data_IF_354237342776
#
_entry.id   IF_354237342776
#
_cell.length_a   1.000
_cell.length_b   1.000
_cell.length_c   1.000
_cell.angle_alpha   90.00
_cell.angle_beta   90.00
_cell.angle_gamma   90.00
#
_symmetry.space_group_name_H-M   'P 1'
#
loop_
_entity.id
_entity.type
_entity.pdbx_description
1 polymer ?
#
# COMPACT_ATOMS: atom_id res chain seq x y z
N UNK A 1 24.86 -20.43 -0.34
CA UNK A 1 24.26 -19.07 0.29
C UNK A 1 24.84 -17.90 -0.32
N UNK A 2 24.40 -16.36 -0.42
CA UNK A 2 24.23 -15.16 -0.81
C UNK A 2 24.99 -14.69 0.25
N UNK A 3 26.10 -14.01 -0.34
CA UNK A 3 27.34 -13.04 0.10
C UNK A 3 27.01 -11.63 -0.66
N UNK A 4 27.81 -10.78 0.03
CA UNK A 4 28.27 -9.33 -0.20
C UNK A 4 28.73 -9.54 -1.91
N UNK A 5 29.54 -10.38 -1.74
CA UNK A 5 30.09 -10.20 -3.59
C UNK A 5 29.18 -11.07 -4.60
N UNK A 6 28.38 -11.50 -3.72
CA UNK A 6 27.60 -12.39 -4.83
C UNK A 6 26.45 -11.13 -6.29
N UNK A 7 25.93 -11.13 -6.83
CA UNK A 7 25.45 -10.57 -8.17
C UNK A 7 24.13 -10.61 -7.67
N UNK A 8 23.41 -9.38 -7.40
CA UNK A 8 21.93 -9.54 -7.15
C UNK A 8 21.07 -8.45 -7.98
N UNK A 9 20.40 -9.45 -8.98
CA UNK A 9 19.13 -8.89 -9.85
C UNK A 9 17.65 -8.49 -8.41
N UNK A 10 17.48 -7.34 -8.95
CA UNK A 10 15.94 -7.54 -8.17
C UNK A 10 15.00 -6.97 -9.02
N UNK A 11 14.11 -7.81 -9.83
CA UNK A 11 13.15 -7.39 -10.89
C UNK A 11 11.98 -6.52 -10.24
N UNK A 12 11.59 -5.34 -10.65
CA UNK A 12 10.39 -4.62 -9.42
C UNK A 12 11.49 -3.78 -9.11
N UNK A 13 10.92 -1.96 -9.27
CA UNK A 13 11.39 -0.57 -8.23
C UNK A 13 10.36 -0.20 -7.52
N UNK A 14 9.52 -1.10 -7.40
CA UNK A 14 8.35 -0.56 -6.43
C UNK A 14 9.16 -0.36 -4.60
N UNK A 15 8.37 -0.72 -3.68
CA UNK A 15 8.26 -0.84 -2.33
C UNK A 15 9.34 -2.05 -2.33
N UNK A 16 8.82 -3.03 -2.23
CA UNK A 16 10.14 -3.91 -1.97
C UNK A 16 10.95 -4.27 -2.38
N UNK A 17 11.59 -3.40 -4.36
CA UNK A 17 12.38 -3.57 -4.31
C UNK A 17 13.28 -2.51 -4.10
N UNK A 18 13.04 -1.41 -3.71
CA UNK A 18 13.94 0.12 -3.38
C UNK A 18 14.35 -0.61 -2.20
N UNK A 19 13.27 -1.02 -0.89
CA UNK A 19 13.86 -1.15 0.43
C UNK A 19 14.88 -2.53 0.45
N UNK A 20 14.45 -3.49 -0.29
CA UNK A 20 15.46 -4.28 -0.44
C UNK A 20 17.13 -4.05 -0.76
N UNK A 21 17.13 -3.55 -2.14
CA UNK A 21 18.09 -2.65 -2.73
C UNK A 21 19.06 -2.26 -1.99
N UNK A 22 18.32 -1.06 -0.97
CA UNK A 22 18.72 0.21 0.17
C UNK A 22 19.44 -0.64 1.34
N UNK A 23 18.32 -1.45 1.41
CA UNK A 23 19.61 -2.37 3.11
C UNK A 23 20.34 -3.62 2.52
N UNK A 24 20.53 -4.00 1.34
CA UNK A 24 21.56 -4.74 1.14
C UNK A 24 22.30 -3.82 0.82
N UNK A 25 22.33 -2.36 -0.16
CA UNK A 25 23.23 -2.09 -0.20
C UNK A 25 24.32 -1.50 1.12
N UNK A 26 23.97 -1.11 1.77
CA UNK A 26 23.93 -0.90 3.31
C UNK A 26 24.72 -1.66 4.15
N UNK A 27 24.29 -3.10 4.16
CA UNK A 27 24.81 -3.95 4.18
C UNK A 27 26.06 -4.93 3.61
N UNK A 28 26.44 -4.05 2.70
CA UNK A 28 27.99 -4.25 2.25
C UNK A 28 27.97 -4.96 1.07
N UNK A 29 26.74 -5.09 0.33
CA UNK A 29 26.26 -5.72 -1.01
C UNK A 29 27.05 -4.92 -2.12
N UNK A 30 27.99 -5.28 -3.07
CA UNK A 30 28.57 -4.65 -4.19
C UNK A 30 27.97 -4.56 -5.41
N UNK A 31 27.64 -5.78 -6.14
CA UNK A 31 26.56 -5.51 -7.19
C UNK A 31 25.31 -6.04 -7.65
N UNK A 32 24.30 -4.67 -6.53
CA UNK A 32 22.98 -4.97 -6.86
C UNK A 32 22.79 -4.23 -8.05
N UNK A 33 21.62 -4.48 -8.39
CA UNK A 33 21.07 -3.76 -10.10
C UNK A 33 19.24 -4.31 -10.07
N UNK A 34 18.58 -3.30 -10.00
CA UNK A 34 17.40 -2.76 -10.17
C UNK A 34 16.88 -3.05 -11.70
N UNK A 35 16.12 -3.87 -12.05
CA UNK A 35 15.64 -3.86 -13.26
C UNK A 35 13.84 -3.61 -13.17
N UNK A 36 12.97 -2.88 -14.22
CA UNK A 36 11.89 -2.10 -14.36
C UNK A 36 11.18 -1.68 -15.31
N UNK A 37 10.19 -2.09 -16.00
CA UNK A 37 9.71 -1.41 -17.00
C UNK A 37 9.27 -0.06 -17.69
N UNK A 38 8.91 0.60 -16.05
CA UNK A 38 8.30 2.08 -15.90
C UNK A 38 9.96 2.70 -15.97
N UNK A 39 10.00 3.90 -16.47
CA UNK A 39 11.28 4.90 -16.89
C UNK A 39 10.82 5.76 -15.66
N UNK A 40 11.19 5.29 -14.01
CA UNK A 40 11.16 6.32 -13.14
C UNK A 40 12.08 7.42 -12.93
N UNK A 41 13.35 7.66 -13.92
CA UNK A 41 14.25 8.75 -13.89
C UNK A 41 13.48 9.90 -15.22
N UNK A 42 12.45 9.51 -15.49
CA UNK A 42 11.91 10.52 -15.85
C UNK A 42 9.93 10.68 -15.65
N UNK A 43 9.67 9.97 -15.54
CA UNK A 43 8.08 9.60 -14.69
C UNK A 43 8.22 10.17 -13.15
N UNK A 44 9.26 10.14 -12.41
CA UNK A 44 9.26 10.01 -11.29
C UNK A 44 8.01 9.39 -10.31
N UNK A 45 7.72 8.21 -10.68
CA UNK A 45 6.73 7.49 -9.95
C UNK A 45 5.21 8.18 -9.78
N UNK A 46 5.16 9.20 -10.74
CA UNK A 46 3.53 9.53 -10.87
C UNK A 46 2.85 8.99 -11.80
N UNK A 47 1.66 8.39 -11.52
CA UNK A 47 0.95 7.73 -12.22
C UNK A 47 -0.31 8.39 -13.10
N UNK A 48 -0.11 9.77 -13.23
CA UNK A 48 -0.21 10.30 -14.43
C UNK A 48 0.26 9.71 -15.94
N UNK A 49 1.83 9.84 -15.34
CA UNK A 49 3.05 9.68 -16.57
C UNK A 49 3.22 8.52 -16.58
N UNK A 50 2.17 7.16 -16.51
CA UNK A 50 2.94 5.98 -17.39
C UNK A 50 2.95 5.38 -15.87
N UNK A 51 3.15 5.12 -14.70
CA UNK A 51 3.59 4.52 -13.51
C UNK A 51 2.53 3.55 -12.93
N UNK A 52 2.34 2.27 -13.24
CA UNK A 52 1.07 1.45 -12.90
C UNK A 52 0.78 0.41 -11.82
N UNK A 53 2.00 0.77 -10.81
CA UNK A 53 2.95 -0.04 -9.84
C UNK A 53 1.97 0.81 -8.63
N UNK A 54 1.81 -0.43 -7.41
CA UNK A 54 0.75 0.27 -6.24
C UNK A 54 1.54 1.64 -5.30
N UNK A 55 2.89 1.30 -5.79
CA UNK A 55 3.76 2.52 -4.89
C UNK A 55 3.94 3.81 -5.83
N UNK A 56 2.99 3.84 -7.17
CA UNK A 56 3.10 4.84 -7.74
C UNK A 56 1.79 5.98 -7.51
N UNK A 57 1.71 6.42 -6.74
CA UNK A 57 0.57 7.46 -6.13
C UNK A 57 0.57 8.59 -5.42
N UNK A 58 -0.04 9.61 -5.24
CA UNK A 58 0.42 11.06 -5.06
C UNK A 58 0.69 10.54 -3.09
N UNK A 59 -0.47 10.11 -2.88
CA UNK A 59 -0.23 9.71 -1.57
C UNK A 59 -0.44 8.27 -0.63
N UNK A 60 -0.64 7.68 0.47
CA UNK A 60 -0.32 6.52 0.84
C UNK A 60 -0.82 7.11 2.92
N UNK A 61 -1.81 5.84 2.99
CA UNK A 61 -2.16 6.10 4.71
C UNK A 61 -0.65 5.30 5.06
N UNK A 62 -0.40 5.96 6.21
CA UNK A 62 1.00 5.79 7.35
C UNK A 62 -0.26 5.49 8.43
N UNK A 63 -0.11 4.28 9.15
CA UNK A 63 -0.70 4.28 10.52
C UNK A 63 -0.14 2.74 11.49
N UNK A 64 -0.14 2.79 12.44
CA UNK A 64 0.71 1.74 13.34
C UNK A 64 -0.29 0.85 14.16
N UNK A 65 -1.42 1.18 13.87
CA UNK A 65 -2.83 0.60 14.44
C UNK A 65 -2.83 -1.13 13.71
N UNK A 66 -2.63 -1.95 14.71
CA UNK A 66 -2.73 -3.19 13.49
C UNK A 66 -3.90 -4.33 14.41
N UNK A 67 -4.28 -3.84 15.76
CA UNK A 67 -5.14 -5.31 16.56
C UNK A 67 -3.81 -6.19 16.91
N UNK A 68 -4.39 -7.14 16.79
CA UNK A 68 -3.98 -8.68 17.29
C UNK A 68 -2.54 -8.68 16.24
N UNK A 69 -2.38 -8.08 15.45
CA UNK A 69 -0.70 -7.93 14.87
C UNK A 69 0.12 -7.62 15.07
N UNK A 70 0.56 -7.85 16.55
CA UNK A 70 1.95 -6.66 17.29
C UNK A 70 2.85 -6.78 16.20
N UNK A 71 3.56 -7.60 15.54
CA UNK A 71 5.02 -7.82 14.73
C UNK A 71 4.39 -6.58 13.48
N UNK A 72 3.00 -6.60 13.05
CA UNK A 72 2.62 -5.28 11.99
C UNK A 72 2.89 -3.72 12.67
N UNK A 73 2.70 -3.83 14.05
CA UNK A 73 2.32 -3.10 14.37
C UNK A 73 3.93 -2.03 14.94
N UNK A 74 4.68 -2.85 15.44
CA UNK A 74 5.59 -2.56 15.65
C UNK A 74 7.03 -2.06 14.79
N UNK A 75 6.63 -3.26 13.40
CA UNK A 75 7.63 -2.72 11.92
C UNK A 75 6.80 -1.37 11.57
N UNK A 76 5.49 -0.67 11.63
CA UNK A 76 4.65 0.44 11.26
C UNK A 76 5.83 1.54 12.44
N UNK A 77 6.41 1.51 13.39
CA UNK A 77 6.67 2.12 14.30
C UNK A 77 8.04 2.38 14.28
N UNK A 78 8.56 1.27 13.76
CA UNK A 78 10.32 1.41 13.23
C UNK A 78 10.28 2.14 12.23
N UNK A 79 9.26 1.97 10.94
CA UNK A 79 9.64 2.57 9.92
C UNK A 79 9.13 4.45 10.25
N UNK A 80 8.13 4.28 11.10
CA UNK A 80 7.77 5.88 11.48
C UNK A 80 9.10 6.77 11.91
N UNK A 81 9.83 6.15 12.54
CA UNK A 81 10.85 6.66 12.99
C UNK A 81 11.93 6.69 11.69
N UNK A 82 11.98 6.10 11.35
CA UNK A 82 12.91 6.13 9.52
C UNK A 82 12.43 7.50 8.61
N UNK A 83 10.83 7.29 8.88
CA UNK A 83 10.20 8.33 8.32
C UNK A 83 10.81 9.74 8.03
N UNK A 84 10.54 9.90 9.75
CA UNK A 84 10.72 11.50 10.43
C UNK A 84 12.39 11.62 10.01
N UNK A 85 13.22 10.77 9.99
CA UNK A 85 14.63 11.05 10.08
C UNK A 85 14.46 11.18 8.56
N UNK A 86 14.13 11.16 7.82
CA UNK A 86 14.13 10.91 5.55
C UNK A 86 13.64 12.51 5.86
N UNK A 87 12.60 12.68 6.58
CA UNK A 87 11.87 14.36 6.38
C UNK A 87 13.16 15.72 6.79
N UNK A 88 13.65 15.35 8.49
CA UNK A 88 14.69 15.97 8.40
C UNK A 88 15.71 15.89 7.61
N UNK A 89 16.43 14.82 6.86
CA UNK A 89 17.67 14.83 6.42
C UNK A 89 17.08 15.58 4.61
N UNK A 90 15.71 16.01 4.51
CA UNK A 90 15.16 16.46 3.47
C UNK A 90 15.49 17.79 3.60
N UNK A 91 15.17 18.41 4.67
CA UNK A 91 14.37 19.92 5.00
C UNK A 91 16.19 20.35 5.58
N UNK A 92 16.71 19.40 6.37
CA UNK A 92 18.36 20.35 6.36
C UNK A 92 19.14 20.58 5.00
N UNK A 93 18.87 19.42 3.81
CA UNK A 93 19.48 18.94 2.59
C UNK A 93 19.55 21.20 1.70
N UNK A 94 20.47 21.00 1.21
CA UNK A 94 20.35 21.99 0.04
C UNK A 94 19.70 21.57 -1.13
N UNK A 95 18.58 22.61 -1.92
CA UNK A 95 17.78 22.21 -2.92
C UNK A 95 18.84 21.25 -4.01
N UNK A 96 19.72 21.52 -4.11
CA UNK A 96 20.62 21.15 -5.25
C UNK A 96 21.13 19.87 -4.98
N UNK A 97 21.03 19.23 -3.66
CA UNK A 97 21.26 18.18 -3.28
C UNK A 97 20.60 16.82 -3.37
N UNK A 98 19.15 17.57 -3.26
CA UNK A 98 17.83 16.24 -3.73
C UNK A 98 17.45 16.16 -5.09
N UNK A 99 16.95 15.00 -5.21
CA UNK A 99 16.63 14.61 -6.29
C UNK A 99 15.17 15.07 -6.84
N UNK A 100 15.02 15.55 -7.74
CA UNK A 100 13.44 16.43 -8.42
C UNK A 100 12.78 15.00 -8.42
N UNK A 101 11.53 15.45 -8.28
CA UNK A 101 11.04 16.74 -8.08
C UNK A 101 11.23 17.22 -6.07
N UNK A 102 11.90 16.15 -5.07
CA UNK A 102 11.49 16.91 -3.97
C UNK A 102 12.23 18.44 -3.63
N UNK A 103 11.91 18.84 -3.02
CA UNK A 103 12.44 19.98 -2.23
C UNK A 103 12.79 20.25 -0.83
N UNK A 104 13.28 20.92 0.25
CA UNK A 104 13.33 20.76 1.39
C UNK A 104 12.12 21.37 2.18
N UNK A 105 11.13 22.03 1.82
CA UNK A 105 10.39 21.91 1.76
C UNK A 105 9.12 20.65 2.14
N UNK A 106 9.62 19.52 1.70
CA UNK A 106 8.75 18.62 1.31
C UNK A 106 8.69 17.73 2.73
N UNK A 107 7.29 16.98 3.17
CA UNK A 107 7.57 15.80 4.01
C UNK A 107 7.02 14.96 3.44
N UNK A 108 8.08 13.80 3.68
CA UNK A 108 7.40 12.88 3.15
C UNK A 108 6.29 11.76 3.94
N UNK A 109 6.41 11.85 5.29
CA UNK A 109 5.34 11.73 6.10
C UNK A 109 4.87 13.14 7.03
N UNK A 110 3.42 13.24 6.59
CA UNK A 110 3.00 14.09 7.36
C UNK A 110 1.71 13.40 8.52
N UNK A 111 1.90 13.44 9.69
CA UNK A 111 1.46 13.03 10.90
C UNK A 111 0.24 14.11 10.76
N UNK A 112 -0.65 14.00 10.05
CA UNK A 112 -2.06 14.84 9.77
C UNK A 112 -3.24 14.33 10.65
N UNK A 113 -2.79 13.05 11.39
CA UNK A 113 -3.94 11.72 12.16
C UNK A 113 -4.40 11.51 10.90
N UNK A 114 -4.91 10.25 11.50
CA UNK A 114 -6.23 9.40 10.84
C UNK A 114 -7.19 9.00 11.75
N UNK A 115 -8.56 9.08 11.11
CA UNK A 115 -9.67 8.96 11.65
C UNK A 115 -10.42 7.57 11.54
N UNK A 116 -10.45 6.79 12.28
CA UNK A 116 -11.13 5.18 12.37
C UNK A 116 -12.08 5.48 12.69
N UNK A 117 -13.17 5.29 11.89
CA UNK A 117 -14.55 5.53 11.89
C UNK A 117 -15.36 4.02 11.26
N UNK A 118 -16.10 3.82 12.35
CA UNK A 118 -17.40 2.54 11.67
C UNK A 118 -18.49 3.49 12.10
N UNK A 119 -19.94 2.31 11.47
CA UNK A 119 -21.15 2.39 11.69
C UNK A 119 -21.61 2.58 13.10
N UNK A 120 -22.65 2.85 13.56
CA UNK A 120 -23.27 2.66 14.68
C UNK A 120 -22.20 3.09 16.32
N UNK A 121 -23.35 3.06 17.25
CA UNK A 121 -22.91 4.36 18.66
C UNK A 121 -21.89 3.57 19.04
N UNK A 122 -21.07 2.32 19.06
CA UNK A 122 -20.84 1.22 19.60
C UNK A 122 -19.29 0.77 19.25
N UNK A 123 -18.29 1.33 19.76
CA UNK A 123 -17.23 1.02 19.39
C UNK A 123 -16.81 -0.58 18.62
N UNK A 124 -16.53 -0.98 17.36
CA UNK A 124 -16.23 -1.92 17.07
C UNK A 124 -15.17 -3.00 17.80
N UNK A 125 -15.31 -4.33 17.91
CA UNK A 125 -14.08 -4.85 18.20
C UNK A 125 -12.94 -5.09 17.98
N UNK A 126 -12.52 -4.79 16.52
CA UNK A 126 -11.35 -4.40 16.14
C UNK A 126 -10.48 -3.03 16.21
N UNK A 127 -11.60 -2.16 16.61
CA UNK A 127 -11.09 -0.93 17.31
C UNK A 127 -10.57 -0.43 19.12
N UNK A 128 -11.42 -1.36 19.35
CA UNK A 128 -10.96 -1.54 20.57
C UNK A 128 -9.68 -2.24 21.09
N UNK A 129 -9.75 -3.59 19.80
CA UNK A 129 -8.03 -4.42 19.98
C UNK A 129 -7.14 -3.57 20.05
N UNK A 130 -7.13 -2.38 18.72
CA UNK A 130 -6.39 -1.32 18.68
C UNK A 130 -5.70 -0.70 19.71
N UNK A 131 -6.82 -0.69 20.81
CA UNK A 131 -6.34 0.57 21.41
C UNK A 131 -5.56 -0.17 22.77
N UNK A 132 -6.19 -1.52 22.62
CA UNK A 132 -5.83 -2.27 23.71
C UNK A 132 -4.28 -2.78 23.44
N UNK A 133 -3.91 -3.00 22.52
CA UNK A 133 -2.65 -3.87 22.24
C UNK A 133 -1.77 -2.76 21.73
N UNK A 134 -2.07 -1.20 21.42
CA UNK A 134 -0.90 -0.03 21.69
C UNK A 134 -0.92 0.24 23.28
N UNK A 135 -1.90 0.09 24.25
CA UNK A 135 -1.38 0.31 25.42
C UNK A 135 -0.79 -0.41 26.35
N UNK A 136 -0.85 -2.10 25.85
CA UNK A 136 0.28 -2.95 26.18
C UNK A 136 1.60 -3.24 25.76
N UNK A 137 1.89 -2.96 24.02
CA UNK A 137 3.01 -3.03 23.48
C UNK A 137 3.77 -1.88 23.16
N UNK A 138 3.18 -0.58 23.66
CA UNK A 138 3.43 0.92 23.29
C UNK A 138 2.61 1.69 23.64
N UNK A 139 3.01 1.71 24.88
CA UNK A 139 2.37 2.64 25.83
C UNK A 139 2.28 4.30 25.61
N UNK A 140 3.94 4.21 25.69
CA UNK A 140 4.35 5.38 25.48
C UNK A 140 3.69 6.24 23.93
N UNK A 141 2.96 5.20 23.12
CA UNK A 141 2.33 5.92 21.64
C UNK A 141 0.59 6.18 21.79
N UNK A 142 0.20 5.52 23.14
CA UNK A 142 -1.55 5.57 23.42
C UNK A 142 -1.76 6.82 23.59
N UNK A 143 -1.29 7.81 24.25
CA UNK A 143 -1.27 8.98 24.48
C UNK A 143 -2.07 9.79 23.11
N UNK A 144 -1.75 9.39 21.36
CA UNK A 144 -1.53 10.08 20.64
C UNK A 144 -3.01 9.39 19.94
N UNK A 145 -3.95 8.60 20.73
CA UNK A 145 -5.35 8.39 20.08
C UNK A 145 -6.32 8.66 20.98
N UNK A 146 -7.37 9.22 20.41
CA UNK A 146 -8.56 9.89 20.73
C UNK A 146 -9.67 9.38 20.59
N UNK A 147 -10.38 8.55 21.61
CA UNK A 147 -11.75 8.20 21.66
C UNK A 147 -12.64 8.60 21.14
N UNK A 148 -13.84 8.80 19.88
CA UNK A 148 -14.73 9.96 19.95
C UNK A 148 -15.82 10.00 20.80
N UNK A 149 -16.50 10.95 20.92
CA UNK A 149 -17.28 11.34 21.91
C UNK A 149 -16.62 11.28 23.66
N UNK A 150 -16.05 10.66 23.80
CA UNK A 150 -15.12 10.77 24.93
C UNK A 150 -14.28 11.97 25.53
N UNK A 151 -14.67 12.19 26.81
CA UNK A 151 -14.41 13.89 26.97
C UNK A 151 -13.27 14.30 27.49
N UNK A 152 -13.04 13.20 28.25
CA UNK A 152 -11.25 13.16 28.61
C UNK A 152 -9.99 13.05 27.32
N UNK A 153 -10.77 12.44 26.00
CA UNK A 153 -9.91 12.33 25.18
C UNK A 153 -10.22 13.39 24.18
N UNK A 154 -11.24 14.39 24.49
CA UNK A 154 -11.06 15.24 23.75
C UNK A 154 -10.92 16.78 24.39
N UNK A 155 -10.45 16.83 25.40
CA UNK A 155 -9.33 17.51 26.31
C UNK A 155 -7.88 17.12 26.20
N UNK A 156 -7.74 15.61 25.66
CA UNK A 156 -5.98 15.24 25.21
C UNK A 156 -5.89 16.09 23.97
N UNK A 157 -7.10 15.56 22.38
CA UNK A 157 -6.57 16.37 21.95
C UNK A 157 -6.56 17.56 21.19
N UNK A 158 -7.45 18.86 22.28
CA UNK A 158 -7.89 20.04 22.31
C UNK A 158 -6.08 20.38 22.77
N UNK A 159 -5.66 19.70 23.89
CA UNK A 159 -4.17 19.95 24.31
C UNK A 159 -2.90 19.84 23.34
N UNK A 160 -2.60 18.97 22.29
CA UNK A 160 -2.06 18.70 21.23
C UNK A 160 -2.34 19.58 20.10
N UNK A 161 -3.28 20.69 19.82
CA UNK A 161 -3.40 21.77 19.48
C UNK A 161 -4.73 22.00 18.68
N UNK A 162 -5.22 23.60 18.68
CA UNK A 162 -6.50 24.10 18.35
C UNK A 162 -6.70 23.21 17.11
N UNK A 163 -6.18 23.19 16.14
CA UNK A 163 -6.36 21.88 14.89
C UNK A 163 -7.15 20.23 15.08
N UNK A 164 -6.36 19.93 16.38
CA UNK A 164 -6.41 18.60 16.93
C UNK A 164 -7.88 18.68 16.95
N UNK A 165 -8.26 19.34 17.96
CA UNK A 165 -9.87 19.89 18.65
C UNK A 165 -10.52 20.18 17.56
N UNK A 166 -10.42 21.18 16.38
CA UNK A 166 -11.27 20.55 14.95
C UNK A 166 -11.73 19.39 14.71
N UNK A 167 -10.00 18.87 14.22
CA UNK A 167 -10.07 17.39 13.62
C UNK A 167 -11.04 16.58 14.47
N UNK A 168 -11.04 15.94 15.55
CA UNK A 168 -11.82 15.47 16.58
C UNK A 168 -13.27 15.75 16.46
N UNK A 169 -13.58 16.52 16.16
CA UNK A 169 -15.17 16.78 15.95
C UNK A 169 -15.69 17.14 14.53
N UNK A 170 -14.55 16.66 13.39
CA UNK A 170 -14.86 16.45 12.20
C UNK A 170 -16.10 16.08 12.01
N UNK A 171 -16.56 14.60 12.49
CA UNK A 171 -17.43 14.17 12.04
C UNK A 171 -18.53 13.72 12.66
N UNK A 172 -18.78 14.64 13.90
CA UNK A 172 -19.71 14.24 14.85
C UNK A 172 -21.31 14.66 14.14
N UNK A 173 -21.74 15.26 12.82
CA UNK A 173 -22.47 14.87 12.37
C UNK A 173 -22.68 13.98 11.23
N UNK A 174 -22.04 13.38 11.26
CA UNK A 174 -21.95 12.61 10.21
C UNK A 174 -22.54 11.26 10.83
N UNK A 175 -23.63 10.80 9.46
CA UNK A 175 -24.40 9.79 9.46
C UNK A 175 -25.34 10.10 11.17
N UNK A 176 -25.69 11.66 11.25
CA UNK A 176 -26.54 11.98 12.18
C UNK A 176 -26.05 11.85 13.47
N UNK A 177 -24.52 11.50 13.89
CA UNK A 177 -23.99 11.33 15.48
C UNK A 177 -23.77 9.60 15.00
N UNK A 178 -24.33 8.65 14.30
CA UNK A 178 -24.63 7.45 14.38
C UNK A 178 -23.05 7.05 14.48
N UNK A 179 -22.07 7.12 14.36
CA UNK A 179 -20.71 6.99 14.41
C UNK A 179 -19.93 6.21 15.68
N UNK A 180 -18.94 5.40 15.59
CA UNK A 180 -18.22 5.24 16.46
C UNK A 180 -16.12 5.31 15.81
N UNK A 181 -15.38 5.40 16.77
CA UNK A 181 -13.97 5.50 16.07
C UNK A 181 -13.36 6.33 17.48
N UNK A 182 -12.38 6.20 16.76
CA UNK A 182 -10.80 6.96 17.29
C UNK A 182 -10.28 7.89 16.46
N UNK A 183 -10.03 9.27 16.23
CA UNK A 183 -8.80 10.16 16.26
C UNK A 183 -6.91 9.64 16.54
N UNK A 184 -6.07 9.01 15.74
CA UNK A 184 -4.85 8.40 15.85
C UNK A 184 -4.08 9.84 14.62
N UNK A 185 -3.52 10.52 15.86
CA UNK A 185 -2.31 11.69 15.56
C UNK A 185 -1.20 11.20 15.79
N UNK A 186 -0.43 9.72 15.79
CA UNK A 186 0.42 9.35 15.35
C UNK A 186 0.48 8.55 14.24
N UNK A 187 -0.19 8.60 13.15
CA UNK A 187 -0.45 8.57 11.83
C UNK A 187 -0.77 10.01 11.25
N UNK A 188 -0.90 9.27 9.62
CA UNK A 188 -1.42 10.22 8.95
C UNK A 188 -0.94 10.15 7.11
N UNK A 189 -0.50 11.07 6.67
CA UNK A 189 -0.14 10.49 4.60
C UNK A 189 1.41 10.43 4.46
N UNK A 190 1.76 9.28 3.25
CA UNK A 190 3.19 10.00 2.89
C UNK A 190 2.75 10.40 1.42
N UNK A 191 3.89 10.98 1.10
CA UNK A 191 4.20 11.63 -0.27
C UNK A 191 4.49 10.71 -1.43
N UNK A 192 3.95 9.70 -1.73
CA UNK A 192 4.00 8.59 -2.10
C UNK A 192 5.34 8.36 -3.02
N UNK A 193 5.02 8.54 -4.41
CA UNK A 193 6.23 8.68 -5.41
C UNK A 193 7.07 9.34 -5.20
N UNK A 194 7.33 10.83 -4.39
CA UNK A 194 8.57 11.50 -3.80
C UNK A 194 8.98 10.43 -2.91
N UNK A 195 8.68 9.85 -1.99
CA UNK A 195 9.16 8.51 -1.12
C UNK A 195 9.66 7.77 -2.49
N UNK A 196 9.57 7.32 -3.22
CA UNK A 196 9.89 6.24 -3.88
C UNK A 196 11.43 6.84 -4.98
N UNK A 197 11.05 8.31 -5.48
CA UNK A 197 11.79 9.11 -5.16
C UNK A 197 13.15 8.98 -4.73
N UNK A 198 13.06 9.56 -3.01
CA UNK A 198 14.27 9.43 -2.51
C UNK A 198 15.05 8.23 -1.88
N UNK A 199 13.75 7.06 -1.59
CA UNK A 199 14.44 6.05 -1.29
C UNK A 199 15.29 5.58 -2.59
N UNK A 200 14.98 5.53 -4.13
CA UNK A 200 15.53 5.45 -4.91
C UNK A 200 16.65 6.02 -5.35
N UNK A 201 17.43 7.20 -4.93
CA UNK A 201 17.93 8.22 -4.84
C UNK A 201 19.30 7.66 -3.71
N UNK A 202 18.63 7.46 -2.15
CA UNK A 202 19.77 6.95 -1.38
C UNK A 202 20.22 5.19 -1.85
N UNK A 203 19.63 4.89 -2.75
CA UNK A 203 19.83 3.64 -3.08
C UNK A 203 21.21 3.81 -4.26
N UNK A 204 21.04 4.77 -5.31
CA UNK A 204 21.78 5.12 -6.08
C UNK A 204 23.02 6.14 -5.20
N UNK A 205 23.08 6.46 -4.20
CA UNK A 205 24.49 6.90 -3.54
C UNK A 205 24.94 5.70 -2.74
N UNK A 206 24.21 4.77 -2.32
CA UNK A 206 24.78 3.22 -1.84
C UNK A 206 25.25 2.40 -3.02
N UNK A 207 25.25 2.93 -4.20
CA UNK A 207 26.25 2.21 -5.29
C UNK A 207 24.98 1.27 -6.00
N UNK A 208 23.70 1.24 -5.75
CA UNK A 208 22.68 0.52 -5.98
C UNK A 208 22.48 0.97 -8.05
N UNK A 209 22.34 -0.16 -8.82
CA UNK A 209 22.45 0.37 -10.34
C UNK A 209 20.88 0.13 -10.43
N UNK A 210 20.55 0.61 -11.45
CA UNK A 210 19.11 0.92 -12.22
C UNK A 210 18.88 0.74 -14.06
N UNK A 211 18.36 -0.22 -14.18
CA UNK A 211 17.59 -0.66 -16.01
C UNK A 211 16.52 -0.61 -15.89
N UNK A 212 15.99 0.61 -16.58
CA UNK A 212 14.53 1.12 -16.05
C UNK A 212 14.40 1.71 -17.39
N UNK A 213 12.89 1.08 -17.89
CA UNK A 213 12.28 1.69 -19.01
C UNK A 213 12.07 0.54 -20.09
N UNK A 214 10.86 0.24 -21.10
CA UNK A 214 10.68 -0.53 -21.89
C UNK A 214 11.62 -0.19 -23.29
N UNK A 215 12.48 -0.93 -23.54
CA UNK A 215 12.09 -2.68 -23.63
C UNK A 215 13.94 -2.93 -22.37
N UNK A 216 14.27 -2.37 -22.41
CA UNK A 216 15.70 -2.27 -21.62
C UNK A 216 15.47 -2.96 -20.10
N UNK A 217 14.39 -2.33 -19.07
CA UNK A 217 14.47 -2.73 -17.97
C UNK A 217 12.95 -3.60 -17.90
N UNK A 218 12.70 -3.73 -18.81
CA UNK A 218 11.28 -5.03 -18.65
C UNK A 218 11.81 -6.20 -18.97
N UNK A 219 11.50 -6.87 -17.56
CA UNK A 219 11.69 -8.67 -17.72
C UNK A 219 10.66 -9.53 -19.01
N UNK A 220 11.76 -10.12 -19.78
CA UNK A 220 11.29 -10.69 -20.86
C UNK A 220 11.26 -12.53 -20.25
N UNK A 221 12.04 -12.80 -19.44
CA UNK A 221 12.06 -14.17 -18.58
C UNK A 221 12.92 -14.87 -17.94
N UNK A 222 13.06 -15.53 -16.62
CA UNK A 222 14.04 -15.53 -15.78
C UNK A 222 14.85 -16.98 -16.78
N UNK A 223 16.17 -16.94 -16.36
CA UNK A 223 17.33 -17.67 -17.35
C UNK A 223 17.52 -18.80 -16.32
N UNK A 224 16.37 -20.21 -17.07
CA UNK A 224 16.66 -21.44 -16.04
C UNK A 224 17.90 -22.60 -16.37
N UNK A 225 18.45 -23.12 -15.76
CA UNK A 225 18.98 -24.25 -15.93
C UNK A 225 18.39 -25.61 -14.93
N UNK A 226 18.58 -26.81 -15.59
CA UNK A 226 18.77 -27.94 -14.31
C UNK A 226 19.60 -28.21 -13.54
N UNK A 227 19.88 -28.34 -12.66
CA UNK A 227 20.43 -28.50 -11.24
C UNK A 227 20.25 -29.57 -10.25
N UNK A 228 19.96 -31.05 -11.02
CA UNK A 228 19.99 -31.90 -10.54
C UNK A 228 18.25 -32.37 -10.23
N UNK A 229 17.53 -32.62 -8.95
CA UNK A 229 15.85 -32.36 -8.78
C UNK A 229 15.29 -31.24 -9.11
N UNK A 230 16.67 -29.82 -8.99
CA UNK A 230 16.46 -28.93 -8.89
C UNK A 230 16.50 -27.96 -10.01
N UNK A 231 16.05 -26.65 -10.20
CA UNK A 231 16.61 -25.85 -11.06
C UNK A 231 17.38 -24.59 -10.29
N UNK A 232 18.30 -23.88 -11.51
CA UNK A 232 18.95 -22.98 -10.72
C UNK A 232 18.65 -21.45 -11.76
N UNK A 233 18.52 -20.48 -11.14
CA UNK A 233 18.20 -19.21 -12.10
C UNK A 233 19.67 -18.70 -11.86
N UNK A 234 20.10 -18.41 -13.25
CA UNK A 234 21.34 -17.75 -13.79
C UNK A 234 21.46 -16.56 -13.76
N UNK A 235 20.06 -15.60 -14.27
CA UNK A 235 20.20 -14.22 -14.29
C UNK A 235 18.48 -13.91 -15.01
N UNK A 236 18.70 -13.12 -15.56
CA UNK A 236 17.34 -12.70 -16.22
C UNK A 236 17.98 -12.41 -18.27
N UNK A 237 16.94 -12.15 -18.64
CA UNK A 237 16.32 -12.14 -20.01
C UNK A 237 15.22 -10.54 -20.16
N UNK A 238 16.31 -9.32 -20.82
CA UNK A 238 15.33 -8.57 -20.96
C UNK A 238 14.44 -8.03 -22.04
N UNK A 239 13.31 -7.28 -22.28
CA UNK A 239 12.90 -7.27 -23.56
C UNK A 239 13.56 -6.58 -25.09
N UNK A 240 14.53 -6.17 -24.42
CA UNK A 240 15.42 -5.90 -25.67
C UNK A 240 16.64 -6.88 -26.54
N UNK A 241 16.34 -8.07 -25.68
CA UNK A 241 17.01 -9.13 -26.28
C UNK A 241 18.26 -9.10 -24.75
N UNK A 242 18.36 -8.33 -24.16
CA UNK A 242 19.82 -8.61 -23.24
C UNK A 242 19.70 -9.50 -22.16
N UNK A 243 20.69 -9.88 -21.82
CA UNK A 243 21.28 -11.43 -21.13
C UNK A 243 21.78 -10.40 -19.68
N UNK A 244 21.21 -10.75 -18.57
CA UNK A 244 21.83 -10.25 -17.23
C UNK A 244 22.42 -11.48 -16.19
N UNK A 245 23.81 -11.88 -16.45
CA UNK A 245 23.80 -13.03 -15.13
C UNK A 245 23.85 -12.83 -13.92
N UNK A 246 23.26 -13.37 -13.05
CA UNK A 246 23.13 -13.34 -11.29
C UNK A 246 23.47 -14.31 -10.53
N UNK A 247 23.83 -14.20 -9.62
CA UNK A 247 24.03 -15.38 -8.43
C UNK A 247 22.58 -16.02 -7.98
N UNK A 248 22.25 -14.45 -7.55
CA UNK A 248 20.33 -14.40 -7.29
C UNK A 248 19.62 -13.55 -8.06
N UNK A 249 18.33 -14.01 -7.85
CA UNK A 249 17.27 -12.88 -8.42
C UNK A 249 16.36 -12.81 -7.17
N UNK A 250 16.06 -11.53 -7.21
CA UNK A 250 14.79 -11.05 -6.41
C UNK A 250 13.50 -10.38 -7.20
N UNK A 251 12.17 -11.71 -6.94
CA UNK A 251 11.36 -10.71 -7.50
C UNK A 251 10.41 -10.39 -6.92
N UNK A 252 10.79 -8.90 -6.82
CA UNK A 252 9.71 -7.90 -6.63
C UNK A 252 8.53 -6.93 -7.06
N UNK A 253 7.83 -8.00 -7.92
CA UNK A 253 7.18 -7.39 -9.17
C UNK A 253 6.05 -6.79 -8.64
N UNK A 254 5.73 -6.84 -6.99
CA UNK A 254 3.94 -6.60 -6.73
C UNK A 254 2.94 -7.19 -7.46
N UNK A 255 1.85 -6.91 -8.32
CA UNK A 255 0.65 -7.55 -8.45
C UNK A 255 1.29 -8.47 -9.73
N UNK A 256 2.28 -8.21 -10.55
CA UNK A 256 2.93 -9.09 -11.61
C UNK A 256 3.85 -10.42 -10.85
N UNK A 257 4.06 -10.59 -9.59
CA UNK A 257 4.56 -11.43 -9.32
C UNK A 257 4.52 -13.10 -9.91
N UNK A 258 2.86 -13.11 -9.98
CA UNK A 258 2.85 -14.57 -10.57
C UNK A 258 2.66 -14.40 -11.65
N UNK A 259 2.85 -13.90 -12.87
CA UNK A 259 3.36 -13.84 -13.80
C UNK A 259 4.54 -14.25 -14.52
N UNK A 260 5.45 -13.76 -13.55
CA UNK A 260 7.04 -14.02 -13.38
C UNK A 260 7.43 -15.01 -12.82
N UNK A 261 6.66 -15.53 -12.18
CA UNK A 261 6.53 -16.73 -11.13
C UNK A 261 5.54 -17.35 -11.09
N UNK A 262 5.03 -18.40 -12.13
CA UNK A 262 3.62 -18.92 -11.73
C UNK A 262 3.55 -20.12 -10.63
N UNK A 263 4.58 -20.51 -10.11
CA UNK A 263 4.42 -21.44 -9.06
C UNK A 263 4.01 -20.88 -7.52
N UNK A 264 4.21 -19.16 -7.53
CA UNK A 264 3.58 -18.03 -6.80
C UNK A 264 1.88 -18.27 -6.58
N UNK A 265 1.12 -18.77 -7.65
CA UNK A 265 -0.14 -18.56 -8.03
C UNK A 265 -1.50 -19.31 -6.27
N UNK A 266 -0.61 -19.87 -5.63
CA UNK A 266 -1.43 -20.73 -4.68
C UNK A 266 -0.73 -20.50 -3.12
N UNK A 267 0.08 -19.27 -3.23
CA UNK A 267 0.46 -18.60 -1.98
C UNK A 267 0.33 -16.74 -2.37
N UNK A 268 0.28 -15.87 -3.44
CA UNK A 268 -0.39 -15.12 -3.55
C UNK A 268 -1.28 -14.64 -4.57
N UNK A 269 -2.41 -13.73 -4.86
CA UNK A 269 -3.35 -13.14 -6.27
C UNK A 269 -2.83 -11.61 -6.50
N UNK A 270 -3.33 -11.41 -7.36
CA UNK A 270 -3.10 -9.75 -7.56
C UNK A 270 -4.45 -9.15 -7.20
N UNK A 271 -4.71 -8.21 -6.84
CA UNK A 271 -5.68 -7.44 -5.88
C UNK A 271 -6.34 -6.03 -6.61
N UNK A 272 -7.25 -5.42 -6.71
CA UNK A 272 -7.50 -3.96 -7.26
C UNK A 272 -8.53 -3.74 -6.00
N UNK A 273 -7.80 -2.19 -5.86
CA UNK A 273 -8.19 -1.11 -4.99
C UNK A 273 -8.80 -0.30 -5.45
N UNK A 274 -10.04 0.46 -5.76
CA UNK A 274 -10.51 1.82 -6.33
C UNK A 274 -10.07 3.26 -5.75
N UNK A 275 -9.35 4.03 -6.61
CA UNK A 275 -8.85 5.28 -6.45
C UNK A 275 -9.87 6.21 -7.17
N UNK A 276 -10.23 7.37 -6.82
CA UNK A 276 -11.01 8.42 -7.02
C UNK A 276 -10.65 10.09 -6.76
N UNK A 277 -10.58 10.58 -7.71
CA UNK A 277 -9.84 12.01 -7.38
C UNK A 277 -10.58 13.26 -7.77
N UNK A 278 -10.33 14.09 -7.06
CA UNK A 278 -11.36 15.41 -6.96
C UNK A 278 -10.28 16.90 -7.38
N UNK A 279 -10.27 16.93 -7.95
CA UNK A 279 -9.72 18.50 -8.33
C UNK A 279 -9.69 19.38 -7.79
N UNK A 280 -9.77 20.60 -6.57
CA UNK A 280 -10.14 21.30 -5.78
C UNK A 280 -9.43 22.54 -6.89
N UNK A 281 -10.40 23.45 -7.57
CA UNK A 281 -10.22 24.27 -8.26
C UNK A 281 -9.54 25.50 -7.76
N UNK A 282 -8.21 26.33 -8.32
CA UNK A 282 -7.65 26.98 -7.80
C UNK A 282 -8.42 28.45 -7.14
N UNK A 283 -9.40 28.46 -7.60
CA UNK A 283 -9.86 29.54 -7.04
C UNK A 283 -10.76 29.48 -5.72
N UNK A 284 -11.24 28.08 -5.09
CA UNK A 284 -11.90 27.61 -4.38
C UNK A 284 -10.77 27.10 -3.30
N UNK A 285 -10.17 28.69 -2.81
CA UNK A 285 -9.07 28.41 -1.47
C UNK A 285 -9.68 27.90 -0.43
N UNK A 286 -11.24 28.58 -0.33
CA UNK A 286 -12.01 28.10 1.09
C UNK A 286 -11.63 26.50 1.36
N UNK A 287 -11.52 25.76 -0.16
CA UNK A 287 -11.63 23.81 -0.14
C UNK A 287 -10.43 23.54 -0.13
N UNK A 288 -9.25 24.37 -0.71
CA UNK A 288 -8.19 24.18 -0.77
C UNK A 288 -7.12 24.36 0.52
N UNK A 289 -7.64 24.90 1.43
CA UNK A 289 -7.47 25.48 2.84
C UNK A 289 -8.08 24.01 3.81
N UNK A 290 -9.32 24.01 3.74
CA UNK A 290 -10.03 22.58 4.37
C UNK A 290 -9.45 21.61 4.72
N UNK A 291 -8.94 20.93 2.87
CA UNK A 291 -8.56 19.88 2.85
C UNK A 291 -7.08 19.74 2.98
N UNK A 292 -6.43 20.79 3.38
CA UNK A 292 -4.94 21.20 3.64
C UNK A 292 -4.33 19.50 4.61
N UNK A 293 -4.06 18.88 4.58
CA UNK A 293 -3.09 17.70 5.52
C UNK A 293 -3.22 18.34 6.91
N UNK A 294 -2.72 19.79 7.33
CA UNK A 294 -2.91 20.38 8.49
C UNK A 294 -4.25 20.51 8.89
N UNK A 295 -5.21 20.46 8.39
CA UNK A 295 -6.86 21.05 8.57
C UNK A 295 -7.43 19.88 8.80
N UNK A 296 -7.12 18.78 7.87
CA UNK A 296 -8.17 17.25 7.97
C UNK A 296 -6.99 16.24 8.25
N UNK A 297 -7.42 15.32 8.63
CA UNK A 297 -7.03 14.07 9.11
C UNK A 297 -6.76 13.06 7.63
N UNK A 298 -6.45 12.11 7.66
CA UNK A 298 -7.54 11.02 6.81
C UNK A 298 -8.00 10.60 7.52
N UNK A 299 -9.16 9.86 6.73
CA UNK A 299 -9.98 9.16 7.71
C UNK A 299 -10.22 7.79 6.65
N UNK A 300 -10.91 6.29 7.91
CA UNK A 300 -11.39 5.13 7.16
C UNK A 300 -12.37 4.87 7.87
N UNK A 301 -13.47 4.67 6.64
CA UNK A 301 -14.60 4.53 7.31
C UNK A 301 -15.15 3.03 6.98
N UNK A 302 -15.95 2.31 7.72
CA UNK A 302 -15.91 0.81 7.74
C UNK A 302 -17.30 0.77 7.71
N UNK A 303 -18.52 -0.05 6.53
CA UNK A 303 -19.85 -0.12 6.31
C UNK A 303 -19.97 -1.44 6.71
N UNK A 304 -20.42 -1.74 7.79
CA UNK A 304 -20.56 -3.64 7.41
C UNK A 304 -18.83 -4.40 7.75
N UNK A 305 -19.09 -5.95 7.91
CA UNK A 305 -18.39 -6.63 7.98
C UNK A 305 -17.87 -6.86 6.66
N UNK A 306 -17.18 -5.95 6.28
CA UNK A 306 -16.10 -6.11 4.94
C UNK A 306 -14.64 -7.03 4.28
N UNK A 307 -14.74 -8.04 3.92
CA UNK A 307 -13.67 -8.17 3.25
C UNK A 307 -13.60 -8.04 1.66
N UNK A 308 -12.50 -7.51 1.64
CA UNK A 308 -11.94 -7.23 0.11
C UNK A 308 -12.00 -8.06 -1.00
N UNK A 309 -12.09 -7.53 -1.77
CA UNK A 309 -12.40 -8.24 -3.66
C UNK A 309 -10.90 -8.39 -4.26
N UNK A 310 -10.69 -9.15 -5.58
CA UNK A 310 -9.02 -9.52 -5.85
C UNK A 310 -9.31 -10.13 -7.32
N UNK A 311 -8.09 -9.39 -8.03
CA UNK A 311 -8.03 -9.73 -9.45
C UNK A 311 -6.54 -10.14 -10.04
N UNK A 312 -6.11 -10.58 -11.42
CA UNK A 312 -4.86 -10.23 -12.38
C UNK A 312 -4.93 -8.53 -12.88
N UNK A 313 -3.93 -8.26 -12.68
CA UNK A 313 -3.64 -6.55 -13.33
C UNK A 313 -4.15 -6.44 -14.90
N UNK A 314 -5.16 -5.64 -14.70
CA UNK A 314 -5.82 -4.85 -16.05
C UNK A 314 -5.25 -3.34 -15.67
N UNK A 315 -4.06 -2.63 -16.02
CA UNK A 315 -3.91 -1.21 -16.09
C UNK A 315 -4.75 0.06 -17.40
N UNK A 316 -4.95 1.43 -17.12
CA UNK A 316 -5.03 1.92 -18.37
C UNK A 316 -4.25 2.26 -19.11
N UNK A 317 -3.05 1.21 -18.67
CA UNK A 317 -1.74 1.40 -19.37
C UNK A 317 -1.42 -0.83 -20.35
N UNK A 318 -2.52 -1.19 -19.91
CA UNK A 318 -2.54 -2.51 -20.67
C UNK A 318 -3.13 -2.35 -22.05
N UNK A 319 -2.81 -3.91 -22.73
CA UNK A 319 -2.81 -3.72 -24.24
C UNK A 319 -4.79 -4.10 -24.32
N UNK A 320 -5.14 -4.11 -23.05
CA UNK A 320 -6.80 -4.33 -23.32
C UNK A 320 -7.11 -3.43 -21.82
N UNK A 321 -7.02 -1.77 -21.88
CA UNK A 321 -6.93 -1.27 -20.79
C UNK A 321 -8.82 -0.94 -19.53
N UNK A 322 -8.45 -0.88 -18.50
CA UNK A 322 -9.69 -1.05 -17.86
C UNK A 322 -9.53 0.91 -16.95
N UNK A 323 -10.71 1.37 -17.79
CA UNK A 323 -10.63 2.92 -17.51
C UNK A 323 -11.59 3.09 -16.86
N UNK A 324 -12.40 2.56 -15.57
CA UNK A 324 -13.23 2.73 -14.97
C UNK A 324 -13.14 2.08 -13.92
N UNK A 325 -14.19 2.21 -12.84
CA UNK A 325 -13.78 1.30 -11.41
C UNK A 325 -14.82 0.38 -11.14
N UNK A 326 -14.94 -0.54 -10.15
CA UNK A 326 -16.07 -0.98 -9.81
C UNK A 326 -17.53 -0.14 -9.29
N UNK A 327 -18.60 -0.56 -9.81
CA UNK A 327 -19.76 0.30 -9.54
C UNK A 327 -20.05 0.71 -8.27
N UNK A 328 -20.34 -0.45 -7.53
CA UNK A 328 -20.38 -0.70 -6.06
C UNK A 328 -19.44 0.08 -4.99
N UNK A 329 -17.66 0.43 -5.52
CA UNK A 329 -17.09 1.62 -4.95
C UNK A 329 -17.47 2.89 -5.47
N UNK A 330 -17.67 2.71 -6.56
CA UNK A 330 -18.31 4.17 -6.90
C UNK A 330 -19.22 5.26 -6.19
N UNK A 331 -20.75 4.19 -6.13
CA UNK A 331 -21.36 4.35 -4.99
C UNK A 331 -21.14 4.77 -3.36
N UNK A 332 -20.51 3.70 -3.25
CA UNK A 332 -19.82 3.96 -1.83
C UNK A 332 -18.99 5.46 -1.69
N UNK A 333 -18.16 5.75 -2.27
CA UNK A 333 -17.91 6.57 -2.59
C UNK A 333 -18.68 7.98 -2.58
N UNK A 334 -19.45 8.18 -3.37
CA UNK A 334 -20.34 8.96 -3.59
C UNK A 334 -21.32 9.25 -2.15
N UNK A 335 -21.53 8.25 -1.65
CA UNK A 335 -22.53 7.98 -0.43
C UNK A 335 -21.36 8.89 0.36
N UNK A 336 -20.38 8.47 0.52
CA UNK A 336 -19.45 8.93 2.15
C UNK A 336 -19.23 10.50 2.01
N UNK A 337 -19.15 11.01 0.00
CA UNK A 337 -17.90 12.27 -0.02
C UNK A 337 -19.76 12.92 -0.11
N UNK A 338 -20.97 12.77 -0.46
CA UNK A 338 -22.13 13.44 -0.38
C UNK A 338 -22.99 13.74 0.99
N UNK A 339 -22.25 12.39 2.03
CA UNK A 339 -22.96 12.85 3.40
C UNK A 339 -21.74 13.60 4.10
N UNK A 340 -20.66 13.61 3.93
CA UNK A 340 -19.29 14.38 4.62
C UNK A 340 -19.04 15.84 4.23
N UNK A 341 -18.63 15.41 2.75
CA UNK A 341 -18.19 16.87 1.80
C UNK A 341 -19.45 17.29 1.01
N UNK A 342 -20.60 17.82 1.05
CA UNK A 342 -21.51 17.98 -0.30
C UNK A 342 -21.00 19.14 -1.11
N UNK A 343 -19.84 19.72 -0.60
CA UNK A 343 -18.97 20.81 -1.03
C UNK A 343 -18.32 20.27 -2.58
N UNK A 344 -18.09 19.00 -2.33
CA UNK A 344 -17.25 18.47 -3.11
C UNK A 344 -17.57 17.59 -4.12
N UNK A 345 -19.26 17.15 -3.50
CA UNK A 345 -20.33 16.63 -4.83
C UNK A 345 -20.29 17.56 -6.12
N UNK A 346 -20.34 18.91 -5.92
CA UNK A 346 -20.48 19.89 -6.91
C UNK A 346 -19.68 19.79 -7.84
N UNK A 347 -18.25 19.78 -7.25
CA UNK A 347 -16.82 19.59 -8.18
C UNK A 347 -17.27 18.49 -8.86
N UNK A 348 -17.66 17.01 -8.03
CA UNK A 348 -17.61 15.90 -8.76
C UNK A 348 -16.10 15.36 -9.17
N UNK A 349 -16.11 13.53 -8.92
CA UNK A 349 -14.77 13.16 -9.74
C UNK A 349 -14.02 13.47 -10.66
N UNK A 350 -12.84 14.12 -11.28
CA UNK A 350 -12.37 14.65 -11.45
C UNK A 350 -11.21 13.38 -12.82
N UNK A 351 -10.32 12.38 -11.70
CA UNK A 351 -10.16 11.27 -12.44
C UNK A 351 -10.40 10.06 -11.77
N UNK A 352 -10.10 8.69 -12.21
CA UNK A 352 -10.51 7.24 -11.17
C UNK A 352 -9.04 5.78 -11.98
N UNK A 353 -8.99 5.27 -11.24
CA UNK A 353 -8.00 4.79 -11.36
C UNK A 353 -8.49 2.83 -10.56
N UNK A 354 -8.08 1.96 -11.04
CA UNK A 354 -7.66 0.87 -10.53
C UNK A 354 -6.55 0.91 -9.97
N UNK A 355 -5.86 0.48 -8.49
CA UNK A 355 -4.97 0.47 -8.02
C UNK A 355 -4.64 -1.23 -7.84
N UNK A 356 -2.98 -1.85 -8.36
CA UNK A 356 -3.08 -2.97 -8.06
C UNK A 356 -1.98 -3.49 -7.30
N UNK A 357 -2.26 -4.25 -6.32
CA UNK A 357 -1.37 -5.01 -5.37
C UNK A 357 -1.22 -6.36 -4.97
N UNK A 358 -0.65 -7.00 -4.32
CA UNK A 358 -0.54 -8.28 -4.35
C UNK A 358 -1.38 -8.66 -2.65
N UNK A 359 -2.43 -9.32 -2.67
CA UNK A 359 -2.53 -10.10 -1.66
C UNK A 359 -1.87 -11.22 -0.90
N UNK A 360 -1.44 -12.10 -0.26
CA UNK A 360 -1.18 -13.17 0.22
C UNK A 360 -2.46 -14.08 1.05
N UNK A 361 -2.61 -15.23 1.09
CA UNK A 361 -3.91 -15.93 1.30
C UNK A 361 -3.73 -15.72 3.09
N UNK A 362 -2.96 -15.12 3.78
CA UNK A 362 -3.52 -15.05 5.67
C UNK A 362 -2.73 -13.08 5.27
N UNK A 363 -3.19 -12.75 4.43
CA UNK A 363 -2.26 -11.34 4.64
C UNK A 363 -0.95 -10.61 5.06
N UNK A 364 -0.51 -11.47 5.04
CA UNK A 364 1.42 -11.73 5.52
C UNK A 364 2.09 -11.54 4.39
N UNK A 365 3.56 -10.72 4.46
CA UNK A 365 4.45 -10.44 3.01
C UNK A 365 4.71 -11.99 2.84
N UNK A 366 5.71 -11.95 1.80
CA UNK A 366 5.69 -13.85 0.95
C UNK A 366 6.95 -13.19 0.79
N UNK A 367 8.63 -13.44 1.36
CA UNK A 367 9.55 -13.03 1.60
C UNK A 367 10.48 -14.05 1.50
N UNK A 368 10.71 -14.77 0.96
CA UNK A 368 11.61 -15.86 1.18
C UNK A 368 12.08 -16.42 -0.18
N UNK A 369 13.08 -17.69 -0.16
CA UNK A 369 13.53 -18.15 -1.25
C UNK A 369 12.99 -19.28 -1.68
N UNK A 370 12.53 -19.52 -3.16
CA UNK A 370 11.76 -20.08 -3.63
C UNK A 370 11.58 -21.52 -4.02
N UNK A 371 11.59 -22.35 -3.50
CA UNK A 371 11.43 -23.91 -3.17
C UNK A 371 11.85 -24.55 -4.60
N UNK A 372 12.85 -25.33 -4.69
CA UNK A 372 13.42 -26.00 -5.92
C UNK A 372 14.05 -25.16 -6.59
N UNK A 373 14.52 -24.21 -6.33
CA UNK A 373 15.69 -22.89 -6.59
C UNK A 373 16.65 -22.55 -6.63
N UNK A 374 17.79 -24.13 -6.10
CA UNK A 374 18.62 -24.11 -4.85
C UNK A 374 19.17 -22.65 -4.32
N UNK A 375 18.20 -22.33 -3.70
CA UNK A 375 18.75 -20.76 -3.40
C UNK A 375 19.72 -19.73 -3.96
N UNK A 376 18.80 -19.64 -5.88
CA UNK A 376 18.89 -18.57 -6.69
C UNK A 376 17.94 -18.08 -6.83
N UNK A 377 16.96 -17.67 -6.56
CA UNK A 377 15.49 -16.85 -6.59
C UNK A 377 15.28 -16.76 -5.28
N UNK A 378 15.05 -15.73 -5.28
CA UNK A 378 14.15 -15.40 -3.68
C UNK A 378 12.64 -14.05 -4.44
N UNK A 379 11.54 -14.51 -3.55
CA UNK A 379 10.41 -13.44 -3.56
C UNK A 379 10.16 -12.57 -2.69
N UNK A 380 10.14 -11.27 -3.06
CA UNK A 380 9.42 -10.56 -2.02
C UNK A 380 8.41 -9.60 -2.62
N UNK A 381 7.42 -10.43 -2.17
CA UNK A 381 5.42 -10.43 -1.96
C UNK A 381 4.59 -10.02 -1.75
N UNK A 382 3.44 -9.66 -1.42
CA UNK A 382 1.81 -10.15 -0.62
C UNK A 382 1.77 -8.21 0.64
N UNK A 383 2.49 -7.43 -0.25
CA UNK A 383 2.34 -6.68 0.42
C UNK A 383 0.63 -5.82 0.97
N UNK A 384 -0.36 -6.86 0.83
CA UNK A 384 -2.12 -7.21 1.65
C UNK A 384 -2.57 -5.54 2.06
N UNK A 385 -2.52 -4.75 0.68
CA UNK A 385 -3.22 -3.53 0.45
C UNK A 385 -2.19 -2.40 1.72
N UNK A 386 -1.44 -3.10 2.48
CA UNK A 386 -0.64 -2.23 3.48
C UNK A 386 0.91 -1.87 3.37
N UNK A 387 1.87 -2.37 2.47
CA UNK A 387 3.12 -2.36 2.36
C UNK A 387 3.99 -1.24 2.16
N UNK A 388 3.26 -0.45 2.07
CA UNK A 388 3.97 0.96 1.35
C UNK A 388 4.33 1.35 2.28
N UNK A 389 4.46 1.89 3.43
CA UNK A 389 4.55 2.57 4.90
C UNK A 389 5.88 1.72 5.25
N UNK A 390 5.71 0.73 4.95
CA UNK A 390 7.17 0.12 5.05
C UNK A 390 8.52 0.24 4.58
N UNK A 391 8.06 0.95 3.51
CA UNK A 391 9.12 1.02 2.28
C UNK A 391 10.75 1.81 3.04
N UNK A 392 10.65 2.38 3.99
CA UNK A 392 12.40 2.51 4.75
C UNK A 392 12.92 1.62 5.50
N UNK A 393 12.11 0.40 5.95
CA UNK A 393 12.81 0.00 6.42
C UNK A 393 12.46 -2.19 6.32
N UNK A 394 11.54 -2.39 5.27
CA UNK A 394 11.61 -3.35 5.10
C UNK A 394 12.39 -4.42 4.66
N UNK A 395 13.56 -4.07 3.69
CA UNK A 395 14.22 -4.60 3.31
C UNK A 395 15.59 -4.92 4.62
N UNK A 396 15.43 -4.07 5.60
CA UNK A 396 16.16 -4.70 7.06
C UNK A 396 15.78 -6.08 7.07
N UNK A 397 15.06 -6.12 7.17
CA UNK A 397 14.48 -7.77 7.58
C UNK A 397 14.48 -9.06 6.27
N UNK A 398 13.96 -8.14 4.86
CA UNK A 398 14.73 -8.75 3.84
C UNK A 398 16.41 -9.66 3.99
N UNK A 399 16.70 -8.71 4.10
CA UNK A 399 18.33 -9.04 4.12
C UNK A 399 18.54 -9.85 5.30
N UNK A 400 17.95 -10.06 6.35
CA UNK A 400 17.92 -11.07 7.55
C UNK A 400 17.67 -12.06 7.09
N UNK A 401 16.14 -12.37 6.29
CA UNK A 401 16.04 -13.88 5.47
C UNK A 401 16.81 -14.21 4.60
N UNK A 402 17.28 -13.35 3.42
CA UNK A 402 17.88 -13.80 2.17
C UNK A 402 19.35 -14.54 3.10
N UNK A 403 20.04 -13.57 4.10
CA UNK A 403 21.08 -14.14 4.21
C UNK A 403 20.67 -14.97 5.64
N UNK A 404 19.53 -15.52 5.91
CA UNK A 404 19.52 -17.24 6.96
C UNK A 404 19.65 -16.80 8.08
N UNK A 405 19.52 -14.83 8.83
CA UNK A 405 19.89 -14.46 10.26
C UNK A 405 18.42 -14.94 10.90
N UNK A 406 18.06 -15.37 11.10
CA UNK A 406 16.18 -15.65 11.89
C UNK A 406 16.08 -14.17 12.98
N UNK A 407 14.86 -13.92 12.59
CA UNK A 407 13.93 -12.72 13.35
C UNK A 407 12.92 -12.99 13.82
N UNK A 408 11.83 -12.25 14.22
CA UNK A 408 10.47 -12.78 14.57
C UNK A 408 9.69 -12.10 13.40
N UNK A 409 10.26 -12.05 12.20
CA UNK A 409 9.33 -12.36 11.18
C UNK A 409 9.80 -13.71 10.02
N UNK A 410 10.89 -14.03 10.22
CA UNK A 410 11.33 -15.20 9.46
C UNK A 410 10.27 -16.49 9.66
N UNK A 411 9.40 -16.53 10.82
CA UNK A 411 8.58 -17.98 10.43
C UNK A 411 7.10 -17.45 10.05
N UNK A 412 7.00 -16.15 9.98
CA UNK A 412 5.75 -15.39 9.49
C UNK A 412 5.97 -15.00 8.02
N UNK A 413 7.18 -14.54 7.50
CA UNK A 413 6.78 -14.53 6.03
C UNK A 413 7.39 -15.27 4.93
N UNK A 414 7.77 -16.51 5.84
CA UNK A 414 8.62 -17.80 4.84
C UNK A 414 7.58 -18.47 3.65
N UNK A 415 8.03 -18.79 2.37
CA UNK A 415 6.72 -19.21 1.55
C UNK A 415 6.04 -20.10 1.99
N UNK A 416 4.99 -19.93 1.51
CA UNK A 416 3.72 -20.92 2.06
C UNK A 416 2.79 -21.00 0.86
N UNK A 417 1.74 -21.97 1.00
CA UNK A 417 1.23 -22.63 0.01
C UNK A 417 -0.60 -22.28 0.82
N UNK A 418 -1.56 -22.28 0.21
CA UNK A 418 -3.02 -23.20 0.39
C UNK A 418 -2.69 -24.31 0.81
N UNK A 419 -2.69 -24.43 2.29
CA UNK A 419 -3.38 -26.34 2.69
C UNK A 419 -4.90 -26.40 2.89
N UNK A 420 -4.69 -27.99 2.80
CA UNK A 420 -6.26 -28.32 2.80
C UNK A 420 -6.68 -28.54 4.18
N UNK A 421 -8.17 -27.96 4.32
CA UNK A 421 -8.49 -27.90 5.85
C UNK A 421 -7.88 -26.33 6.46
N UNK A 422 -6.89 -25.91 5.92
CA UNK A 422 -6.74 -24.43 6.69
C UNK A 422 -7.22 -23.02 6.27
N UNK A 423 -8.21 -22.64 6.88
CA UNK A 423 -9.01 -21.55 6.50
C UNK A 423 -7.71 -20.36 6.30
N UNK A 424 -7.99 -19.86 4.90
CA UNK A 424 -7.35 -18.60 4.02
C UNK A 424 -8.42 -17.22 4.35
N UNK A 425 -7.96 -16.61 3.78
CA UNK A 425 -8.40 -15.15 3.72
C UNK A 425 -9.44 -14.98 2.26
N UNK A 426 -9.94 -16.48 1.74
CA UNK A 426 -10.75 -16.60 0.66
C UNK A 426 -10.00 -16.87 -0.79
N UNK A 427 -8.47 -16.17 -0.38
CA UNK A 427 -7.94 -16.15 -1.75
C UNK A 427 -8.03 -17.91 -2.27
N UNK A 428 -7.86 -18.72 -1.81
CA UNK A 428 -7.90 -20.24 -2.37
C UNK A 428 -9.21 -20.07 -3.00
N UNK A 429 -10.06 -19.46 -3.04
CA UNK A 429 -11.29 -19.83 -4.11
C UNK A 429 -10.88 -19.60 -5.44
N UNK A 430 -9.80 -18.45 -5.98
CA UNK A 430 -9.39 -18.25 -7.39
C UNK A 430 -10.95 -17.76 -8.47
N UNK A 431 -10.49 -17.99 -9.79
CA UNK A 431 -12.10 -17.79 -10.39
C UNK A 431 -13.27 -18.51 -9.71
N UNK A 432 -13.60 -19.30 -9.37
CA UNK A 432 -15.01 -19.66 -8.46
C UNK A 432 -15.45 -18.28 -7.37
N UNK A 433 -14.65 -17.44 -7.11
CA UNK A 433 -14.81 -16.64 -5.79
C UNK A 433 -15.78 -15.69 -6.52
N UNK A 434 -16.34 -15.22 -5.68
CA UNK A 434 -17.35 -14.18 -6.06
C UNK A 434 -16.95 -13.01 -6.23
N UNK A 435 -15.34 -12.74 -5.96
CA UNK A 435 -14.27 -11.50 -5.98
C UNK A 435 -13.70 -11.45 -7.59
N UNK A 436 -13.71 -12.49 -8.32
CA UNK A 436 -13.24 -12.96 -9.82
C UNK A 436 -13.88 -11.50 -10.80
N UNK A 437 -13.08 -10.64 -11.04
CA UNK A 437 -13.58 -9.39 -11.98
C UNK A 437 -14.26 -9.14 -13.33
N UNK A 438 -14.52 -10.37 -14.14
CA UNK A 438 -15.72 -11.23 -15.06
C UNK A 438 -16.77 -10.65 -14.20
N UNK A 439 -17.32 -11.07 -12.91
CA UNK A 439 -18.47 -10.97 -12.29
C UNK A 439 -18.97 -9.82 -11.91
N UNK A 440 -17.46 -8.49 -11.44
CA UNK A 440 -17.74 -7.48 -11.54
C UNK A 440 -18.39 -6.37 -12.26
N UNK A 441 -19.57 -5.87 -11.59
CA UNK A 441 -20.11 -4.67 -12.55
C UNK A 441 -19.53 -3.26 -12.54
N UNK A 442 -18.66 -3.31 -13.91
CA UNK A 442 -17.91 -1.84 -14.33
C UNK A 442 -19.01 -0.35 -14.50
N UNK A 443 -18.69 0.68 -13.09
CA UNK A 443 -19.25 1.91 -13.85
C UNK A 443 -19.29 2.11 -15.19
N UNK A 444 -20.08 2.83 -15.30
CA UNK A 444 -20.24 3.74 -16.98
C UNK A 444 -20.14 5.52 -16.54
N UNK A 445 -19.98 6.54 -17.49
CA UNK A 445 -19.55 7.72 -17.84
C UNK A 445 -21.14 8.25 -16.75
N UNK A 446 -21.89 7.85 -17.02
CA UNK A 446 -23.31 8.58 -16.68
C UNK A 446 -23.63 8.56 -14.84
N UNK A 447 -22.45 7.25 -14.47
CA UNK A 447 -22.52 6.77 -12.78
C UNK A 447 -21.89 7.65 -12.25
N UNK A 448 -20.81 8.28 -12.68
CA UNK A 448 -20.19 9.46 -12.10
C UNK A 448 -20.66 10.60 -11.51
N UNK A 449 -21.91 10.95 -12.01
CA UNK A 449 -22.23 12.27 -11.70
C UNK A 449 -23.17 11.96 -9.99
N UNK A 450 -22.82 12.68 -9.43
CA UNK A 450 -23.70 12.80 -8.37
C UNK A 450 -25.15 12.66 -8.14
N UNK A 451 -26.13 12.31 -7.55
CA UNK A 451 -27.54 12.50 -7.48
C UNK A 451 -27.74 13.91 -6.97
N UNK A 452 -28.44 14.68 -7.27
CA UNK A 452 -29.57 15.93 -7.12
C UNK A 452 -29.76 15.92 -6.17
N UNK A 453 -29.55 16.77 -5.12
CA UNK A 453 -29.94 17.29 -3.90
C UNK A 453 -31.34 16.73 -3.47
N UNK A 454 -31.83 15.69 -2.83
CA UNK A 454 -33.27 15.27 -2.33
C UNK A 454 -33.21 13.75 -3.19
N UNK A 455 -32.69 12.79 -3.79
CA UNK A 455 -32.38 11.84 -4.54
C UNK A 455 -32.19 10.81 -3.35
N UNK A 456 -32.88 9.86 -2.70
CA UNK A 456 -31.67 9.10 -1.98
C UNK A 456 -31.22 7.76 -2.44
N UNK A 457 -29.87 7.25 -1.91
CA UNK A 457 -28.94 6.93 -2.46
C UNK A 457 -29.66 5.03 -2.36
N UNK A 458 -30.12 5.31 -0.82
CA UNK A 458 -30.32 3.92 0.06
C UNK A 458 -31.00 2.73 -0.85
N UNK A 459 -32.12 2.97 -2.21
CA UNK A 459 -32.51 1.90 -2.74
C UNK A 459 -31.61 1.44 -3.86
N UNK A 460 -30.60 1.52 -4.49
CA UNK A 460 -29.57 0.87 -5.23
C UNK A 460 -28.86 0.22 -4.95
N UNK A 461 -27.76 0.01 -3.91
CA UNK A 461 -27.66 -1.07 -2.78
C UNK A 461 -28.26 -1.85 -2.74
N UNK A 462 -29.17 -2.06 -2.17
CA UNK A 462 -30.25 -3.15 -2.35
C UNK A 462 -30.47 -3.97 -2.99
N UNK A 463 -30.83 -3.11 -4.78
CA UNK A 463 -30.53 -4.04 -5.64
C UNK A 463 -29.53 -5.37 -6.14
N UNK A 464 -28.37 -4.72 -5.49
CA UNK A 464 -26.44 -4.96 -5.89
C UNK A 464 -26.54 -6.25 -4.88
N UNK A 465 -27.32 -7.31 -4.68
CA UNK A 465 -26.76 -8.44 -4.32
C UNK A 465 -25.53 -8.75 -3.28
N UNK A 466 -25.85 -7.96 -1.95
CA UNK A 466 -24.76 -7.84 -0.79
C UNK A 466 -25.92 -8.39 -0.13
N UNK A 467 -25.79 -10.08 -0.30
CA UNK A 467 -26.21 -11.33 0.54
C UNK A 467 -25.18 -10.87 1.62
N UNK A 468 -26.27 -10.83 2.83
CA UNK A 468 -25.17 -11.04 4.66
C UNK A 468 -24.87 -12.51 4.78
N UNK A 469 -23.93 -13.09 4.80
CA UNK A 469 -23.59 -14.12 5.13
C UNK A 469 -23.08 -13.85 6.17
N UNK A 470 -23.65 -15.11 7.11
CA UNK A 470 -23.02 -15.15 8.65
C UNK A 470 -21.43 -15.79 8.61
N UNK A 471 -20.71 -15.18 9.60
CA UNK A 471 -19.71 -15.65 10.69
C UNK A 471 -18.18 -16.00 9.26
N UNK A 472 -16.98 -15.09 9.64
CA UNK A 472 -16.33 -15.41 11.21
C UNK A 472 -15.26 -14.19 11.37
N UNK A 473 -14.87 -13.85 12.55
CA UNK A 473 -13.97 -13.05 13.10
C UNK A 473 -12.65 -13.14 12.18
N UNK A 474 -12.04 -12.20 11.87
CA UNK A 474 -10.64 -11.70 12.34
C UNK A 474 -9.92 -10.68 11.81
#
# INVERSE_FOLDING_TARGET
>A
MTTPESRVIIVGGGVFGLSTALWLARGGYKDVTIFDRCNFNTNYYNPADGCDGASADINKIFRATYGSREHSQDLALEARDIWLEWNRAIKESHPSDLPRPLTPEDELLTLCGVYHLADGPTMIPRYVENLQVMEETAPSFRHLQFIKDEADDERRASAHGPEWSKKFHLFDKFKHGATNGFLDAGSGITLADKACVYARYLCQKAGVKFVLGHPQGELDHLITKQNGSDKRVKGIKTCDGSTHAADLVVVACGPWTAAVLPEAHRSVEATMGTVMFIDVPEDRKDLREKFHPDNIPVWRFIQGEGEGRISTPRTKYSPEPINTVPLYGLELMKQVIGGLFPELADIGFTDSRLCWYTDSIDNEFVIDYVPGYSDSLFICTGGSGHGFKFLPVLGKYVKNQLERVPDRFTPIWKWRTVEEGKQCNGLEEGEAGPREMSKIKLAKPQDFHFPVKGSSLSGRLQQLNVAPKEKSQL
#
